data_IF_771044139801
#
_entry.id   IF_771044139801
#
_cell.length_a   1.000
_cell.length_b   1.000
_cell.length_c   1.000
_cell.angle_alpha   90.00
_cell.angle_beta   90.00
_cell.angle_gamma   90.00
#
_symmetry.space_group_name_H-M   'P 1'
#
loop_
_entity.id
_entity.type
_entity.pdbx_description
1 polymer ?
#
# COMPACT_ATOMS: atom_id res chain seq x y z
N UNK A 1 -49.04 54.81 27.51
CA UNK A 1 -48.95 53.75 26.66
C UNK A 1 -47.30 53.90 26.34
N UNK A 2 -46.75 53.03 26.84
CA UNK A 2 -45.30 53.02 26.61
C UNK A 2 -44.78 52.14 25.96
N UNK A 3 -44.03 52.14 24.63
CA UNK A 3 -43.51 51.36 23.72
C UNK A 3 -42.57 51.06 24.04
N UNK A 4 -42.19 49.64 23.45
CA UNK A 4 -41.58 48.78 23.63
C UNK A 4 -40.51 48.60 22.74
N UNK A 5 -39.20 48.68 22.67
CA UNK A 5 -38.33 48.26 21.98
C UNK A 5 -38.37 47.54 21.29
N UNK A 6 -38.62 47.23 19.89
CA UNK A 6 -38.16 45.78 18.99
C UNK A 6 -35.92 45.74 19.12
N UNK A 7 -35.61 44.55 19.45
CA UNK A 7 -34.36 44.44 19.05
C UNK A 7 -34.35 43.45 17.85
N UNK A 8 -33.49 44.04 16.38
CA UNK A 8 -33.00 43.50 15.69
C UNK A 8 -31.82 42.09 16.19
N UNK A 9 -31.74 40.92 16.00
CA UNK A 9 -30.87 39.76 16.00
C UNK A 9 -30.33 39.77 14.28
N UNK A 10 -29.10 40.65 14.65
CA UNK A 10 -28.18 40.57 13.45
C UNK A 10 -28.11 39.70 13.13
N UNK A 11 -27.94 37.99 11.83
CA UNK A 11 -27.37 37.22 11.65
C UNK A 11 -25.83 37.59 11.28
N UNK A 12 -24.91 37.39 11.82
CA UNK A 12 -23.34 37.18 11.09
C UNK A 12 -23.52 35.80 10.43
N UNK A 13 -23.09 36.35 9.42
CA UNK A 13 -22.75 34.91 7.99
C UNK A 13 -21.67 35.17 8.20
N UNK A 14 -20.63 33.72 9.19
CA UNK A 14 -19.54 33.49 8.55
C UNK A 14 -19.32 33.24 6.91
N UNK A 15 -18.69 33.87 6.32
CA UNK A 15 -18.04 33.34 4.98
C UNK A 15 -16.85 32.67 5.84
N UNK A 16 -16.97 31.54 5.01
CA UNK A 16 -15.57 30.90 5.21
C UNK A 16 -15.21 31.14 4.17
N UNK A 17 -13.62 31.68 4.04
CA UNK A 17 -12.68 32.29 3.52
C UNK A 17 -12.61 30.52 2.79
N UNK A 18 -12.76 30.95 1.12
CA UNK A 18 -11.99 29.59 0.23
C UNK A 18 -10.11 29.07 0.90
N UNK A 19 -10.24 28.22 1.20
CA UNK A 19 -9.18 27.47 1.76
C UNK A 19 -8.11 27.25 0.86
N UNK A 20 -6.79 28.03 1.04
CA UNK A 20 -5.95 27.81 -0.19
C UNK A 20 -5.17 26.18 -0.59
N UNK A 21 -5.55 26.23 -1.92
CA UNK A 21 -5.42 25.16 -2.25
C UNK A 21 -3.80 24.77 -2.60
N UNK A 22 -3.21 23.89 -1.42
CA UNK A 22 -1.90 23.56 -1.45
C UNK A 22 -1.31 22.99 -2.94
N UNK A 23 -0.47 23.65 -3.74
CA UNK A 23 0.28 23.56 -4.56
C UNK A 23 0.81 21.87 -4.60
N UNK A 24 0.34 21.58 -6.02
CA UNK A 24 0.97 20.20 -6.10
C UNK A 24 1.91 19.83 -5.50
N UNK A 25 2.26 18.72 -4.86
CA UNK A 25 3.90 18.44 -4.71
C UNK A 25 4.72 17.56 -5.71
N UNK A 26 5.72 17.90 -5.96
CA UNK A 26 6.64 17.86 -7.13
C UNK A 26 6.63 16.22 -7.20
N UNK A 27 5.78 15.50 -8.22
CA UNK A 27 6.46 14.02 -8.66
C UNK A 27 7.48 13.58 -8.26
N UNK A 28 8.06 12.70 -7.96
CA UNK A 28 9.22 12.24 -8.27
C UNK A 28 9.14 10.93 -8.66
N UNK A 29 9.93 10.84 -9.99
CA UNK A 29 9.75 9.85 -10.49
C UNK A 29 11.01 8.55 -10.42
N UNK A 30 11.22 7.56 -9.78
CA UNK A 30 12.30 6.90 -10.03
C UNK A 30 12.29 6.22 -10.82
N UNK A 31 13.51 6.02 -11.74
CA UNK A 31 13.78 5.36 -12.97
C UNK A 31 14.22 3.97 -12.88
N UNK A 32 13.41 2.74 -12.00
CA UNK A 32 13.85 1.66 -11.86
C UNK A 32 13.75 0.97 -13.42
N UNK A 33 13.50 1.31 -14.21
CA UNK A 33 13.25 0.67 -16.13
C UNK A 33 14.04 -0.37 -16.01
N UNK A 34 15.79 0.45 -16.15
CA UNK A 34 17.02 0.26 -16.69
C UNK A 34 17.15 -0.82 -15.81
N UNK A 35 16.92 -1.35 -14.45
CA UNK A 35 17.14 -1.96 -13.43
C UNK A 35 16.53 -3.29 -14.39
N UNK A 36 15.00 -3.24 -13.95
CA UNK A 36 14.80 -4.39 -14.34
C UNK A 36 14.70 -4.98 -15.57
N UNK A 37 15.37 -4.01 -16.94
CA UNK A 37 15.27 -4.40 -18.19
C UNK A 37 16.69 -5.51 -18.06
N UNK A 38 17.97 -5.02 -17.40
CA UNK A 38 19.20 -5.79 -17.09
C UNK A 38 19.12 -6.75 -16.35
N UNK A 39 17.78 -6.87 -14.96
CA UNK A 39 17.48 -8.07 -14.05
C UNK A 39 16.83 -9.23 -15.13
N UNK A 40 15.93 -8.63 -16.43
CA UNK A 40 14.97 -9.70 -17.01
C UNK A 40 16.02 -10.77 -18.29
N UNK A 41 17.43 -10.03 -18.02
CA UNK A 41 18.47 -11.12 -18.57
C UNK A 41 18.95 -12.44 -17.63
N UNK A 42 18.26 -11.98 -16.95
CA UNK A 42 18.63 -13.39 -15.71
C UNK A 42 17.45 -14.76 -16.09
N UNK A 43 18.08 -15.54 -15.57
CA UNK A 43 16.57 -17.03 -15.78
C UNK A 43 15.75 -16.55 -14.41
N UNK A 44 14.56 -16.92 -14.76
CA UNK A 44 13.35 -16.28 -14.18
C UNK A 44 12.80 -17.68 -14.02
N UNK A 45 12.11 -18.10 -12.60
CA UNK A 45 11.64 -19.06 -11.98
C UNK A 45 10.69 -18.90 -10.64
N UNK A 46 9.73 -19.34 -10.06
CA UNK A 46 9.17 -19.15 -9.01
C UNK A 46 9.23 -20.13 -8.13
N UNK A 47 10.31 -19.16 -6.82
CA UNK A 47 10.52 -19.62 -5.64
C UNK A 47 9.72 -20.68 -4.64
N UNK A 48 8.21 -20.42 -4.67
CA UNK A 48 7.29 -20.52 -3.85
C UNK A 48 6.53 -19.36 -3.10
N UNK A 49 5.81 -19.56 -1.69
CA UNK A 49 5.09 -18.89 -1.02
C UNK A 49 5.49 -19.05 0.56
N UNK A 50 4.73 -17.69 1.37
CA UNK A 50 5.01 -17.85 2.33
C UNK A 50 3.42 -17.31 3.19
N UNK A 51 2.71 -17.22 4.22
CA UNK A 51 1.52 -16.22 4.42
C UNK A 51 2.32 -15.31 5.35
N UNK A 52 1.65 -14.05 5.09
CA UNK A 52 1.27 -13.04 5.53
C UNK A 52 1.15 -12.68 7.14
N UNK A 53 2.26 -12.34 7.85
CA UNK A 53 1.89 -12.12 9.40
C UNK A 53 2.33 -10.71 9.86
N UNK A 54 1.44 -10.07 10.54
CA UNK A 54 2.44 -9.09 11.12
C UNK A 54 1.81 -8.66 12.65
N UNK A 55 2.88 -8.57 13.44
CA UNK A 55 2.33 -8.43 15.21
C UNK A 55 1.62 -7.15 14.99
N UNK A 56 0.12 -7.20 15.63
CA UNK A 56 -0.34 -5.77 15.67
C UNK A 56 0.42 -5.56 16.83
N UNK A 57 1.31 -4.40 16.65
CA UNK A 57 2.26 -3.06 18.10
C UNK A 57 0.84 -2.49 18.64
N UNK A 58 0.30 -3.05 19.56
CA UNK A 58 -0.56 -2.27 20.74
C UNK A 58 0.55 -1.11 21.21
N UNK A 59 0.98 0.34 21.03
CA UNK A 59 1.22 1.05 21.62
C UNK A 59 1.48 1.22 23.12
N UNK A 60 2.59 0.57 23.69
CA UNK A 60 2.75 0.42 25.17
C UNK A 60 2.95 2.19 25.29
N UNK A 61 1.88 2.82 25.75
CA UNK A 61 2.31 3.89 26.34
C UNK A 61 3.21 4.66 27.15
N UNK A 62 3.32 3.83 27.66
CA UNK A 62 5.20 3.91 28.28
C UNK A 62 6.06 3.64 27.85
N UNK A 63 6.43 4.12 26.75
CA UNK A 63 7.89 3.94 25.93
C UNK A 63 7.72 5.25 25.09
N UNK A 64 7.33 6.17 25.59
CA UNK A 64 7.62 7.56 25.23
C UNK A 64 9.01 8.22 25.73
N UNK A 65 9.86 7.55 25.66
CA UNK A 65 11.37 8.55 25.69
C UNK A 65 11.53 8.81 24.42
N UNK A 66 11.16 10.44 24.50
CA UNK A 66 11.98 11.42 23.19
C UNK A 66 13.18 11.82 22.71
N UNK A 67 14.03 10.54 23.94
CA UNK A 67 15.33 9.96 22.84
C UNK A 67 15.76 8.43 22.96
N UNK A 68 14.72 7.88 22.75
CA UNK A 68 14.72 6.26 22.16
C UNK A 68 15.56 6.38 20.54
N UNK A 69 16.33 6.06 19.94
CA UNK A 69 16.42 5.83 18.81
C UNK A 69 15.55 4.64 18.61
N UNK A 70 14.38 4.65 18.04
CA UNK A 70 12.99 3.64 17.44
C UNK A 70 13.64 2.77 16.72
N UNK A 71 13.84 1.37 17.87
CA UNK A 71 14.20 -0.26 17.58
C UNK A 71 13.23 0.08 16.13
N UNK A 72 13.65 -0.11 15.49
CA UNK A 72 12.64 -0.74 14.06
C UNK A 72 12.30 -2.17 14.43
N UNK A 73 11.04 -2.44 14.90
CA UNK A 73 10.34 -3.81 15.59
C UNK A 73 9.61 -3.54 14.17
N UNK A 74 10.36 -4.80 13.24
CA UNK A 74 9.49 -5.17 11.81
C UNK A 74 8.70 -6.02 12.18
N UNK A 75 7.25 -5.48 12.45
CA UNK A 75 6.17 -6.49 13.21
C UNK A 75 5.70 -7.98 11.92
N UNK A 76 6.45 -7.93 10.91
CA UNK A 76 6.13 -8.33 9.66
C UNK A 76 7.02 -9.93 9.66
N UNK A 77 6.51 -11.03 8.73
CA UNK A 77 7.33 -11.89 8.74
C UNK A 77 8.17 -11.68 7.96
N UNK A 78 9.88 -11.59 7.86
CA UNK A 78 10.76 -11.52 6.81
C UNK A 78 10.40 -12.20 5.88
N UNK A 79 10.98 -11.67 4.42
CA UNK A 79 10.91 -12.39 3.58
C UNK A 79 12.36 -13.44 3.11
N UNK A 80 12.24 -14.88 2.97
CA UNK A 80 13.17 -15.30 3.26
C UNK A 80 14.63 -15.01 1.85
N UNK A 81 15.71 -14.67 2.28
CA UNK A 81 16.90 -14.02 0.98
C UNK A 81 17.02 -15.26 0.75
N UNK A 82 17.03 -14.32 -0.93
CA UNK A 82 17.27 -15.89 -2.08
C UNK A 82 18.73 -14.92 -3.04
N UNK A 83 19.45 -15.11 -2.38
CA UNK A 83 20.97 -14.70 -3.13
C UNK A 83 20.92 -15.17 -4.39
N UNK A 84 21.05 -14.71 -5.63
CA UNK A 84 21.69 -14.56 -6.80
C UNK A 84 20.21 -14.82 -7.66
N UNK A 85 19.22 -15.21 -7.02
CA UNK A 85 17.72 -15.28 -7.77
C UNK A 85 16.55 -14.28 -8.22
N UNK A 86 17.92 -13.08 -8.71
CA UNK A 86 17.10 -11.66 -9.17
C UNK A 86 16.53 -12.46 -10.42
N UNK A 87 15.31 -11.78 -10.92
CA UNK A 87 14.41 -11.78 -11.94
C UNK A 87 13.44 -13.14 -11.32
N UNK A 88 13.74 -14.03 -10.26
CA UNK A 88 12.65 -14.69 -10.02
C UNK A 88 11.61 -13.80 -9.22
N UNK A 89 10.60 -14.54 -9.18
CA UNK A 89 9.36 -14.53 -8.03
C UNK A 89 8.68 -15.46 -7.23
N UNK A 90 8.33 -14.45 -5.83
CA UNK A 90 8.07 -14.75 -4.87
C UNK A 90 6.70 -14.51 -4.37
N UNK A 91 5.90 -15.46 -3.67
CA UNK A 91 4.36 -15.34 -3.62
C UNK A 91 4.27 -15.07 -2.03
N UNK A 92 3.57 -13.65 -1.68
CA UNK A 92 3.35 -13.20 -0.12
C UNK A 92 1.38 -13.55 -0.13
N UNK A 93 1.06 -14.37 0.54
CA UNK A 93 -0.43 -14.64 0.77
C UNK A 93 -0.72 -14.28 2.25
N UNK A 94 -1.26 -12.93 1.56
CA UNK A 94 -2.21 -11.79 2.41
C UNK A 94 -3.50 -12.63 2.88
N UNK A 95 -3.55 -13.09 4.17
CA UNK A 95 -4.97 -13.08 4.32
C UNK A 95 -5.88 -11.85 4.33
N UNK A 96 -7.18 -11.81 4.10
CA UNK A 96 -8.39 -11.00 3.71
C UNK A 96 -8.51 -9.74 4.61
N UNK A 97 -7.75 -10.50 6.65
CA UNK A 97 -8.01 -9.33 7.31
C UNK A 97 -7.09 -8.68 6.99
N UNK A 98 -5.87 -8.80 6.83
CA UNK A 98 -4.84 -7.82 6.46
C UNK A 98 -5.33 -6.63 5.21
N UNK A 99 -6.33 -7.01 4.39
CA UNK A 99 -6.38 -5.98 3.16
C UNK A 99 -7.74 -6.11 3.41
N UNK A 100 -8.83 -5.95 4.50
CA UNK A 100 -9.76 -5.46 4.17
C UNK A 100 -10.11 -4.13 5.22
N UNK A 101 -10.79 -2.99 4.20
CA UNK A 101 -11.16 -2.06 4.72
C UNK A 101 -11.89 -2.44 5.57
N UNK A 102 -12.10 -1.38 6.76
CA UNK A 102 -13.18 -1.29 8.07
C UNK A 102 -14.58 -1.06 7.25
N UNK A 103 -15.21 -1.67 7.50
CA UNK A 103 -16.84 -0.54 7.75
C UNK A 103 -16.96 0.62 8.26
N UNK A 104 -17.51 1.46 8.00
CA UNK A 104 -17.81 2.73 8.92
C UNK A 104 -18.42 2.24 10.33
N UNK A 105 -19.03 1.04 10.28
CA UNK A 105 -20.07 0.69 11.55
C UNK A 105 -18.87 -0.01 12.53
N UNK A 106 -17.96 -0.26 12.30
CA UNK A 106 -16.90 -1.30 13.20
C UNK A 106 -15.94 -0.46 14.16
N UNK A 107 -15.78 -0.26 15.44
CA UNK A 107 -15.34 0.22 16.49
C UNK A 107 -14.20 -0.10 16.58
N UNK A 108 -13.34 0.25 15.90
CA UNK A 108 -11.52 -0.05 15.75
C UNK A 108 -10.56 0.40 14.35
N UNK A 109 -9.65 0.37 14.18
CA UNK A 109 -8.79 0.61 13.76
C UNK A 109 -8.55 -0.99 12.23
N UNK A 110 -8.58 -1.01 10.91
CA UNK A 110 -8.36 -2.40 10.19
C UNK A 110 -6.92 -2.49 10.53
N UNK A 111 -6.65 -3.82 10.39
CA UNK A 111 -5.52 -4.55 10.53
C UNK A 111 -4.43 -3.33 8.53
N UNK A 112 -5.18 -2.97 8.15
CA UNK A 112 -4.63 -2.51 6.81
C UNK A 112 -4.17 -1.10 7.10
N UNK A 113 -5.26 -0.66 8.41
CA UNK A 113 -4.88 1.17 8.65
C UNK A 113 -3.82 0.98 9.83
N UNK A 114 -3.50 -0.11 10.45
CA UNK A 114 -2.41 -0.53 11.16
C UNK A 114 -1.26 -0.24 10.34
N UNK A 115 -1.14 -1.27 9.46
CA UNK A 115 0.31 -1.36 8.49
C UNK A 115 0.52 -0.14 7.59
N UNK A 116 -0.35 1.02 7.33
CA UNK A 116 -0.28 1.94 6.70
C UNK A 116 0.09 3.12 7.13
N UNK A 117 -0.06 3.13 8.70
CA UNK A 117 0.44 4.06 9.92
C UNK A 117 1.42 3.84 10.31
N UNK A 118 2.12 2.20 10.29
CA UNK A 118 3.53 1.84 10.79
C UNK A 118 4.84 2.43 9.53
N UNK A 119 3.86 2.48 8.63
CA UNK A 119 4.81 3.29 7.36
C UNK A 119 6.26 2.43 7.35
N UNK A 120 6.83 0.89 7.58
CA UNK A 120 7.59 0.34 7.37
C UNK A 120 7.75 -0.12 5.66
N UNK A 121 8.06 0.90 5.25
CA UNK A 121 8.49 0.73 3.77
C UNK A 121 9.63 1.52 3.54
N UNK A 122 10.72 1.21 2.86
CA UNK A 122 12.00 1.99 2.36
C UNK A 122 12.36 2.14 0.92
N UNK A 123 12.06 2.93 0.17
CA UNK A 123 12.49 2.87 -0.85
C UNK A 123 11.10 3.23 -2.05
N UNK A 124 11.09 3.32 -3.11
CA UNK A 124 10.03 3.62 -3.86
C UNK A 124 10.11 2.69 -5.42
N UNK A 125 9.07 2.30 -5.77
CA UNK A 125 9.35 1.39 -6.84
C UNK A 125 9.57 0.11 -6.81
N UNK A 126 11.08 -0.14 -6.25
CA UNK A 126 12.04 -0.70 -5.81
C UNK A 126 11.69 -0.71 -4.30
N UNK A 127 11.94 -1.75 -3.17
CA UNK A 127 11.63 -1.74 -2.11
C UNK A 127 12.67 -2.75 -1.46
N UNK A 128 13.45 -2.07 -0.38
CA UNK A 128 14.45 -3.43 0.83
C UNK A 128 13.58 -4.62 1.03
N UNK A 129 13.58 -5.68 1.16
CA UNK A 129 13.36 -7.02 1.58
C UNK A 129 13.39 -6.82 3.03
N UNK A 130 13.33 -5.59 4.02
CA UNK A 130 13.19 -4.90 5.42
C UNK A 130 11.91 -4.43 5.28
N UNK A 131 10.98 -3.79 4.09
CA UNK A 131 9.98 -3.48 3.62
C UNK A 131 8.45 -4.19 3.95
N UNK A 132 7.52 -4.17 4.27
CA UNK A 132 6.11 -4.67 4.71
C UNK A 132 5.92 -4.49 3.48
N UNK A 133 5.46 -6.01 2.75
CA UNK A 133 4.62 -5.78 1.69
C UNK A 133 3.76 -5.68 1.20
N UNK A 134 2.15 -5.57 2.39
CA UNK A 134 1.14 -4.55 2.05
C UNK A 134 1.69 -3.24 2.05
N UNK A 135 1.64 -2.87 2.73
CA UNK A 135 2.70 -1.32 2.61
C UNK A 135 3.08 -0.87 1.02
N UNK A 136 4.28 -1.39 1.15
CA UNK A 136 4.57 -1.44 0.09
C UNK A 136 3.85 -1.65 -1.23
N UNK A 137 2.59 -2.24 -1.49
CA UNK A 137 2.03 -2.69 -1.96
C UNK A 137 0.63 -1.21 -2.34
N UNK A 138 0.51 -0.68 -1.46
CA UNK A 138 -0.43 0.62 -1.36
C UNK A 138 0.69 2.03 -1.70
N UNK A 139 1.72 1.75 -1.44
CA UNK A 139 2.35 2.95 -1.30
C UNK A 139 3.17 2.97 -3.18
N UNK A 140 3.28 1.46 -3.65
CA UNK A 140 3.14 1.77 -5.29
C UNK A 140 1.52 1.63 -6.05
N UNK A 141 0.67 1.97 -5.34
CA UNK A 141 -0.38 1.75 -6.02
C UNK A 141 -1.09 0.88 -6.26
N UNK A 142 -0.51 -0.43 -6.18
CA UNK A 142 -1.25 -1.72 -6.30
C UNK A 142 -2.46 -2.00 -5.37
N UNK A 143 -2.27 -1.41 -4.48
CA UNK A 143 -3.89 -1.77 -3.45
C UNK A 143 -4.45 -0.14 -2.92
N UNK A 144 -5.29 -0.55 -2.86
CA UNK A 144 -5.90 0.97 -2.05
C UNK A 144 -5.89 0.96 -0.36
N UNK A 145 -4.89 1.70 -0.08
CA UNK A 145 -4.73 1.86 1.62
C UNK A 145 -6.05 2.36 2.14
N UNK A 146 -6.04 2.05 3.91
CA UNK A 146 -6.59 2.18 4.55
C UNK A 146 -6.26 3.17 5.66
N UNK A 147 -6.77 4.46 5.60
CA UNK A 147 -6.43 5.58 6.57
C UNK A 147 -7.59 5.95 8.00
N UNK A 148 -8.66 5.11 8.18
CA UNK A 148 -9.88 5.27 9.22
C UNK A 148 -10.27 6.35 8.70
N UNK A 149 -10.64 7.58 10.01
CA UNK A 149 -11.30 8.51 9.81
C UNK A 149 -11.09 9.60 8.28
N UNK A 150 -9.44 9.75 8.01
CA UNK A 150 -9.03 10.53 6.97
C UNK A 150 -9.43 10.08 5.96
N UNK A 151 -9.85 8.92 5.40
CA UNK A 151 -10.17 7.92 3.88
C UNK A 151 -11.54 8.88 2.76
N UNK A 152 -12.27 9.55 4.09
CA UNK A 152 -13.37 10.50 3.24
C UNK A 152 -12.86 11.71 2.57
N UNK A 153 -12.12 12.72 3.46
CA UNK A 153 -10.86 13.62 2.97
C UNK A 153 -10.26 13.52 2.09
N UNK A 154 -9.55 12.35 1.89
CA UNK A 154 -8.86 11.55 0.68
C UNK A 154 -9.00 11.81 -0.27
N UNK A 155 -10.43 10.86 -0.08
CA UNK A 155 -11.32 10.99 -1.17
C UNK A 155 -12.10 12.19 -2.32
N UNK A 156 -12.34 12.63 -1.60
CA UNK A 156 -12.64 14.38 -1.70
C UNK A 156 -11.18 14.68 -2.14
N UNK A 157 -9.76 14.91 -1.68
CA UNK A 157 -8.99 15.63 -2.37
C UNK A 157 -8.61 14.65 -3.88
N UNK A 158 -8.79 13.07 -3.82
CA UNK A 158 -8.21 12.54 -4.87
C UNK A 158 -10.01 12.97 -6.29
N UNK A 159 -10.93 13.46 -5.80
CA UNK A 159 -12.15 13.71 -6.70
C UNK A 159 -11.39 15.10 -7.43
N UNK A 160 -10.51 15.27 -8.70
CA UNK A 160 -10.40 16.11 -9.41
C UNK A 160 -11.48 16.80 -9.71
N UNK A 161 -11.22 18.30 -9.62
CA UNK A 161 -12.50 19.36 -10.02
C UNK A 161 -12.17 19.16 -11.30
N UNK A 162 -13.86 18.68 -11.81
CA UNK A 162 -14.21 18.63 -12.86
C UNK A 162 -14.47 20.53 -13.58
N UNK A 163 -13.08 20.30 -14.37
CA UNK A 163 -12.85 21.70 -14.71
C UNK A 163 -14.36 22.15 -16.21
N UNK A 164 -15.35 22.74 -15.86
CA UNK A 164 -16.41 23.39 -16.45
C UNK A 164 -15.95 23.04 -18.07
N UNK A 165 -16.01 22.04 -18.90
CA UNK A 165 -15.60 22.65 -20.20
C UNK A 165 -14.97 21.30 -21.26
N UNK A 166 -14.55 20.34 -20.67
CA UNK A 166 -13.40 19.42 -20.98
C UNK A 166 -14.50 18.40 -21.16
N UNK A 167 -14.46 17.93 -22.43
CA UNK A 167 -15.61 16.69 -23.17
C UNK A 167 -15.12 15.58 -22.32
N UNK A 168 -15.96 14.54 -22.54
CA UNK A 168 -15.13 13.31 -22.04
C UNK A 168 -14.34 12.83 -22.59
N UNK A 169 -13.01 12.41 -22.11
CA UNK A 169 -12.28 12.07 -22.57
C UNK A 169 -12.85 10.47 -23.48
N UNK A 170 -12.84 10.34 -24.71
CA UNK A 170 -13.42 9.06 -25.19
C UNK A 170 -12.23 8.22 -24.32
N UNK A 171 -13.03 6.99 -24.04
CA UNK A 171 -13.28 5.83 -23.56
C UNK A 171 -12.51 4.90 -24.79
N UNK A 172 -11.47 5.41 -25.18
CA UNK A 172 -10.75 4.74 -26.07
C UNK A 172 -9.54 3.52 -25.73
N UNK A 173 -10.43 2.38 -25.22
CA UNK A 173 -9.76 1.23 -24.65
C UNK A 173 -11.03 0.00 -24.20
N UNK A 174 -10.85 -0.41 -25.22
CA UNK A 174 -12.03 -1.92 -24.81
C UNK A 174 -12.43 -2.21 -23.44
N UNK A 175 -14.13 -1.72 -23.53
CA UNK A 175 -14.64 -2.03 -22.37
C UNK A 175 -14.56 -3.34 -21.75
N UNK A 176 -13.73 -3.45 -20.86
CA UNK A 176 -13.80 -4.67 -19.54
C UNK A 176 -14.50 -4.30 -18.17
N UNK A 177 -15.63 -4.66 -18.86
CA UNK A 177 -16.79 -4.86 -17.64
C UNK A 177 -16.41 -4.36 -16.70
N UNK A 178 -16.99 -2.85 -15.91
CA UNK A 178 -16.62 -2.59 -15.11
C UNK A 178 -17.85 -2.79 -13.73
N UNK A 179 -18.18 -4.08 -13.49
CA UNK A 179 -19.05 -4.43 -12.59
C UNK A 179 -18.02 -5.17 -11.37
N UNK A 180 -16.93 -5.59 -11.37
CA UNK A 180 -16.13 -6.46 -10.75
C UNK A 180 -14.43 -6.01 -10.66
N UNK A 181 -14.17 -5.80 -9.47
CA UNK A 181 -12.25 -5.92 -9.57
C UNK A 181 -12.06 -6.81 -10.29
N UNK A 182 -11.22 -6.52 -11.19
CA UNK A 182 -10.13 -7.88 -11.98
C UNK A 182 -9.49 -9.23 -10.75
N UNK A 183 -10.06 -9.87 -10.51
CA UNK A 183 -9.71 -11.18 -9.89
C UNK A 183 -7.78 -11.24 -10.05
N UNK A 184 -7.45 -11.08 -10.88
CA UNK A 184 -6.06 -10.59 -10.92
C UNK A 184 -5.46 -9.15 -11.43
N UNK A 185 -4.43 -8.49 -10.81
CA UNK A 185 -3.69 -7.56 -11.06
C UNK A 185 -2.18 -7.96 -11.85
N UNK A 186 -2.18 -7.75 -13.19
CA UNK A 186 -0.86 -7.87 -13.37
C UNK A 186 -0.23 -6.72 -13.90
N UNK A 187 -0.70 -6.08 -14.10
CA UNK A 187 0.32 -4.35 -14.25
C UNK A 187 -0.74 -3.92 -12.92
N UNK A 188 0.46 -2.66 -12.82
CA UNK A 188 0.00 -1.41 -11.91
C UNK A 188 -1.47 -0.69 -12.03
N UNK A 189 -2.68 -0.92 -11.48
CA UNK A 189 -3.74 0.27 -11.93
C UNK A 189 -3.54 1.52 -12.18
N UNK A 190 -4.03 1.91 -12.92
CA UNK A 190 -4.15 3.70 -12.97
C UNK A 190 -4.38 4.14 -11.60
N UNK A 191 -6.07 3.76 -10.95
CA UNK A 191 -6.48 4.02 -9.92
C UNK A 191 -5.77 2.66 -8.70
N UNK A 192 -5.49 2.44 -7.58
CA UNK A 192 -4.98 1.81 -6.68
C UNK A 192 -6.73 0.47 -6.26
N UNK A 193 -6.32 -0.55 -6.35
CA UNK A 193 -7.18 -1.38 -6.19
C UNK A 193 -7.95 -1.56 -4.74
N UNK A 194 -9.27 -1.63 -4.73
CA UNK A 194 -9.64 -1.75 -3.38
C UNK A 194 -10.02 -3.52 -3.47
N UNK A 195 -9.42 -4.41 -2.53
CA UNK A 195 -9.39 -5.91 -2.55
C UNK A 195 -10.90 -6.48 -2.37
N UNK A 196 -11.31 -7.08 -3.07
CA UNK A 196 -12.74 -7.66 -2.78
C UNK A 196 -13.29 -8.14 -1.69
N UNK A 197 -14.06 -8.02 -1.23
CA UNK A 197 -14.72 -8.54 0.02
C UNK A 197 -14.48 -10.21 0.39
N UNK A 198 -14.14 -10.45 1.48
CA UNK A 198 -14.08 -11.82 2.07
C UNK A 198 -12.75 -12.84 0.80
N UNK A 199 -12.11 -11.93 0.35
CA UNK A 199 -10.62 -12.27 -0.61
C UNK A 199 -9.78 -12.06 -0.32
N UNK A 200 -8.59 -13.45 -0.17
CA UNK A 200 -7.43 -12.99 0.17
C UNK A 200 -6.73 -12.28 -0.78
N UNK A 201 -5.35 -11.73 -0.44
CA UNK A 201 -4.33 -11.30 -1.79
C UNK A 201 -2.96 -11.83 -1.81
N UNK A 202 -2.38 -12.64 -3.05
CA UNK A 202 -1.60 -13.35 -3.51
C UNK A 202 -0.63 -12.05 -4.51
N UNK A 203 0.65 -11.27 -3.06
CA UNK A 203 1.09 -10.49 -3.77
C UNK A 203 2.67 -11.48 -3.97
N UNK A 204 2.25 -11.09 -5.71
CA UNK A 204 3.85 -11.64 -5.99
C UNK A 204 5.26 -10.53 -6.33
N UNK A 205 6.43 -10.73 -5.94
CA UNK A 205 6.95 -10.21 -6.14
C UNK A 205 8.02 -10.75 -7.11
N UNK A 206 8.93 -9.63 -7.63
CA UNK A 206 9.71 -9.62 -8.15
C UNK A 206 10.99 -9.29 -7.64
N UNK A 207 12.01 -10.68 -7.24
CA UNK A 207 13.37 -10.39 -6.77
C UNK A 207 14.53 -9.28 -7.40
N UNK A 208 14.67 -8.53 -7.00
CA UNK A 208 15.67 -7.21 -7.77
C UNK A 208 17.21 -7.43 -6.79
N UNK A 209 18.15 -7.05 -7.50
CA UNK A 209 19.73 -6.90 -6.31
C UNK A 209 19.26 -5.89 -5.61
N UNK A 210 20.25 -5.88 -4.60
CA UNK A 210 20.40 -4.75 -3.95
C UNK A 210 20.79 -3.16 -4.68
N UNK A 211 20.17 -2.12 -4.10
CA UNK A 211 20.08 -0.92 -4.62
C UNK A 211 21.49 0.04 -3.63
N UNK A 212 21.96 0.59 -4.23
CA UNK A 212 23.00 1.83 -3.07
C UNK A 212 22.40 2.74 -2.74
N UNK A 213 21.45 3.43 -2.84
CA UNK A 213 20.59 4.08 -2.33
C UNK A 213 19.10 3.90 -2.61
N UNK A 214 18.48 3.86 -1.41
CA UNK A 214 16.46 3.59 -1.59
C UNK A 214 16.29 5.43 -1.66
N UNK A 215 15.33 5.75 -2.47
CA UNK A 215 14.50 7.63 -1.95
C UNK A 215 13.54 6.89 -1.56
N UNK A 216 13.31 8.21 -0.26
CA UNK A 216 12.09 8.55 0.57
C UNK A 216 11.04 9.33 -0.51
N UNK A 217 9.62 9.05 -0.76
CA UNK A 217 8.84 9.15 -1.67
C UNK A 217 7.22 9.32 -0.62
N UNK A 218 6.47 10.27 -0.94
CA UNK A 218 5.01 10.02 -0.59
C UNK A 218 4.41 9.96 -2.04
N UNK A 219 3.83 8.68 -1.80
CA UNK A 219 2.65 7.62 -2.97
C UNK A 219 1.24 7.23 -2.22
N UNK A 220 0.45 7.36 -2.72
CA UNK A 220 -1.01 7.08 -1.77
C UNK A 220 -1.15 6.87 -0.52
N UNK A 221 -0.80 8.29 -0.55
CA UNK A 221 -0.69 8.83 1.37
C UNK A 221 0.27 7.77 2.61
N UNK A 222 1.43 7.16 1.60
CA UNK A 222 2.20 6.35 2.65
C UNK A 222 3.40 6.89 2.11
N UNK A 223 4.28 7.80 3.18
CA UNK A 223 5.19 8.49 3.29
C UNK A 223 6.48 7.43 3.20
N UNK A 224 7.69 6.41 2.35
CA UNK A 224 8.99 5.98 2.59
C UNK A 224 9.80 6.07 3.04
N UNK A 225 10.49 5.42 3.56
CA UNK A 225 12.04 6.26 4.37
C UNK A 225 13.02 6.30 3.06
N UNK A 226 14.01 6.64 3.00
CA UNK A 226 15.06 6.55 2.62
C UNK A 226 15.93 5.56 3.21
N UNK A 227 16.72 4.88 2.62
CA UNK A 227 18.24 4.18 3.12
C UNK A 227 19.47 4.45 2.31
N UNK A 228 20.24 5.25 2.82
CA UNK A 228 21.49 5.18 2.70
C UNK A 228 22.72 4.37 3.05
N UNK A 229 23.44 3.87 2.42
CA UNK A 229 24.36 2.96 2.81
C UNK A 229 24.33 1.38 2.08
N UNK A 230 24.82 0.94 2.48
CA UNK A 230 25.38 -1.02 1.77
C UNK A 230 24.15 -1.55 2.71
N UNK A 231 23.11 -1.82 1.97
CA UNK A 231 21.76 -2.96 2.16
C UNK A 231 22.34 -3.84 1.72
N UNK A 232 22.60 -5.26 2.95
CA UNK A 232 23.26 -6.30 2.67
C UNK A 232 21.82 -7.68 2.31
N UNK A 233 20.72 -7.02 1.98
CA UNK A 233 19.76 -8.25 1.88
C UNK A 233 19.55 -8.23 0.69
N UNK A 234 18.09 -8.32 -0.10
CA UNK A 234 17.63 -8.37 -1.37
C UNK A 234 16.67 -6.91 -1.63
N UNK A 235 16.30 -6.43 -2.79
CA UNK A 235 15.21 -5.87 -3.48
C UNK A 235 14.37 -6.45 -3.72
N UNK A 236 13.37 -6.19 -3.76
CA UNK A 236 12.15 -6.06 -4.35
C UNK A 236 11.45 -5.23 -5.35
N UNK A 237 10.26 -5.68 -5.87
CA UNK A 237 8.98 -4.83 -6.44
C UNK A 237 7.90 -5.61 -6.27
N UNK A 238 6.31 -4.90 -6.48
CA UNK A 238 5.14 -5.86 -6.84
C UNK A 238 5.51 -5.74 -8.36
N UNK A 239 5.24 -7.69 -8.51
CA UNK A 239 4.97 -7.75 -9.76
C UNK A 239 3.82 -8.48 -10.56
N UNK A 240 2.98 -8.75 -9.73
CA UNK A 240 1.29 -9.12 -9.70
C UNK A 240 0.94 -9.08 -8.47
N UNK A 241 -0.83 -8.97 -8.14
CA UNK A 241 -1.53 -9.79 -7.32
C UNK A 241 -2.52 -10.12 -7.54
N UNK A 242 -2.81 -11.35 -7.27
CA UNK A 242 -4.18 -12.31 -7.34
C UNK A 242 -4.67 -11.89 -5.92
N UNK A 243 -6.68 -11.99 -6.38
CA UNK A 243 -7.44 -11.82 -5.03
C UNK A 243 -8.00 -13.44 -5.59
N UNK A 244 -7.90 -14.58 -4.08
CA UNK A 244 -7.69 -15.74 -4.24
C UNK A 244 -9.06 -15.69 -2.92
N UNK A 245 -10.28 -16.99 -3.43
CA UNK A 245 -10.79 -17.44 -2.18
C UNK A 245 -10.17 -18.78 -1.56
N UNK A 246 -9.30 -18.53 -0.84
CA UNK A 246 -8.53 -19.63 -0.46
C UNK A 246 -9.15 -20.58 0.81
N UNK A 247 -9.67 -21.89 0.56
CA UNK A 247 -10.05 -22.97 0.99
C UNK A 247 -9.70 -22.81 2.42
N UNK A 248 -10.14 -23.29 3.56
CA UNK A 248 -9.89 -23.16 5.48
C UNK A 248 -8.63 -23.73 5.14
N UNK A 249 -8.66 -24.62 4.65
CA UNK A 249 -7.32 -25.99 4.70
C UNK A 249 -6.26 -25.47 4.16
N UNK A 250 -6.22 -24.58 3.06
CA UNK A 250 -5.14 -24.18 2.49
C UNK A 250 -4.64 -22.74 3.05
N UNK A 251 -5.48 -21.85 4.30
CA UNK A 251 -5.19 -20.57 4.23
C UNK A 251 -3.85 -20.72 4.69
N UNK A 252 -2.99 -21.44 6.06
CA UNK A 252 -2.19 -20.94 6.69
C UNK A 252 -0.82 -22.27 6.19
N UNK A 253 -1.21 -22.69 5.56
CA UNK A 253 -0.22 -24.05 4.95
C UNK A 253 0.98 -23.19 4.30
N UNK A 254 2.30 -22.68 4.43
CA UNK A 254 3.69 -22.70 3.55
C UNK A 254 3.85 -23.64 2.47
N UNK A 255 4.17 -22.90 1.36
CA UNK A 255 4.57 -23.69 -0.35
C UNK A 255 5.87 -23.14 -0.60
N UNK A 256 7.04 -23.82 -0.21
CA UNK A 256 8.49 -23.56 -0.65
C UNK A 256 9.39 -25.20 -1.13
N UNK A 257 10.51 -24.96 -1.83
CA UNK A 257 10.71 -25.75 -2.29
C UNK A 257 11.85 -27.29 -1.06
N UNK A 258 11.70 -26.62 -0.35
CA UNK A 258 12.02 -27.06 0.68
C UNK A 258 11.05 -27.88 1.58
N UNK A 259 9.50 -27.43 1.77
CA UNK A 259 8.45 -28.31 1.91
C UNK A 259 7.80 -29.55 0.87
N UNK A 260 8.41 -28.98 -0.42
CA UNK A 260 8.36 -30.61 -1.35
C UNK A 260 9.25 -31.84 -0.85
N UNK A 261 9.84 -31.62 -0.20
CA UNK A 261 11.06 -33.10 -0.08
C UNK A 261 10.77 -33.58 1.25
N UNK A 262 9.82 -33.08 1.97
CA UNK A 262 9.48 -33.85 2.88
C UNK A 262 8.36 -34.52 2.62
N UNK A 263 7.92 -35.15 1.48
CA UNK A 263 6.20 -35.59 0.58
C UNK A 263 6.83 -36.43 0.31
N UNK A 264 7.88 -37.15 -0.29
CA UNK A 264 8.37 -37.76 -1.09
C UNK A 264 9.26 -39.28 -0.13
#
# INVERSE_FOLDING_TARGET
>A
HVHAPHTHTVQHHHHHAARPVPARKPTTTVVSKKLVEECAKKPRSHLGSQVYKSEPSVPRLEAIDVHARVKHHNSMTPIPYFEGKENCTYTVRVPRDYVAHQSSSDQGSSCLEEICNHRQVWGTDVYTDDSDVVAAAVHSGWLKGDFGEFNDDLRELEAEPREDGEAPAQEGGEAEDATAPPHSLTNRPRKPASPPPGRDAHITLLLLPPLEHYASTTQHHIRSREWAGNHDGMSFMIHRIDFVDEAPGSRFRERGAKTRKARI
#
